data_IF_251362115561
#
_entry.id   IF_251362115561
#
_cell.length_a   1.000
_cell.length_b   1.000
_cell.length_c   1.000
_cell.angle_alpha   90.00
_cell.angle_beta   90.00
_cell.angle_gamma   90.00
#
_symmetry.space_group_name_H-M   'P 1'
#
loop_
_entity.id
_entity.type
_entity.pdbx_description
1 polymer ?
#
# COMPACT_ATOMS: atom_id res chain seq x y z
N UNK A 1 26.41 6.21 5.53
CA UNK A 1 26.21 7.05 6.43
C UNK A 1 26.59 5.88 8.31
N UNK A 2 25.72 5.03 8.42
CA UNK A 2 26.31 4.54 9.15
C UNK A 2 27.59 4.04 9.77
N UNK A 3 28.18 3.84 8.44
CA UNK A 3 30.09 3.38 8.87
C UNK A 3 30.65 4.70 8.98
N UNK A 4 29.69 6.05 9.22
CA UNK A 4 31.34 7.34 8.77
C UNK A 4 30.34 8.18 10.12
N UNK A 5 29.47 8.04 10.18
CA UNK A 5 29.10 8.79 11.74
C UNK A 5 28.59 8.57 12.88
N UNK A 6 28.89 8.86 13.97
CA UNK A 6 28.33 8.49 15.27
C UNK A 6 26.46 9.18 15.56
N UNK A 7 25.65 9.43 14.43
CA UNK A 7 24.76 10.09 15.10
C UNK A 7 23.74 8.70 14.83
N UNK A 8 23.04 9.07 15.49
CA UNK A 8 21.69 8.52 16.11
C UNK A 8 20.90 7.48 15.06
N UNK A 9 20.74 6.98 15.03
CA UNK A 9 20.06 6.19 13.89
C UNK A 9 18.51 6.90 13.19
N UNK A 10 17.43 7.88 14.37
CA UNK A 10 16.90 8.40 14.00
C UNK A 10 17.01 9.77 13.64
N UNK A 11 18.09 10.18 13.60
CA UNK A 11 18.38 11.69 13.52
C UNK A 11 19.04 11.58 11.92
N UNK A 12 19.71 10.67 11.16
CA UNK A 12 19.82 10.60 10.28
C UNK A 12 18.83 10.05 9.48
N UNK A 13 17.75 8.63 9.99
CA UNK A 13 16.56 8.70 8.44
C UNK A 13 15.72 10.31 8.61
N UNK A 14 15.34 10.78 10.16
CA UNK A 14 14.92 11.85 9.81
C UNK A 14 15.15 12.87 8.62
N UNK A 15 16.74 13.01 8.43
CA UNK A 15 17.41 14.13 8.26
C UNK A 15 17.12 13.94 6.29
N UNK A 16 17.46 12.57 6.40
CA UNK A 16 17.70 12.44 5.26
C UNK A 16 16.12 11.50 4.45
N UNK A 17 15.03 11.42 5.09
CA UNK A 17 13.56 11.92 4.65
C UNK A 17 13.09 13.27 4.20
N UNK A 18 13.54 14.20 5.32
CA UNK A 18 13.18 15.44 5.01
C UNK A 18 13.76 16.25 4.02
N UNK A 19 15.45 15.96 3.07
CA UNK A 19 15.93 16.62 2.54
C UNK A 19 15.58 15.60 1.08
N UNK A 20 14.61 14.54 1.56
CA UNK A 20 13.76 13.90 0.04
C UNK A 20 12.83 14.37 -0.32
N UNK A 21 12.26 15.01 0.50
CA UNK A 21 10.69 15.56 0.71
C UNK A 21 11.27 17.01 -0.09
N UNK A 22 12.31 17.67 0.55
CA UNK A 22 12.42 18.77 0.12
C UNK A 22 13.18 19.50 -0.92
N UNK A 23 14.12 18.14 -1.84
CA UNK A 23 14.27 17.84 -3.08
C UNK A 23 13.29 18.03 -3.81
N UNK A 24 12.21 16.78 -3.68
CA UNK A 24 11.01 16.40 -4.40
C UNK A 24 10.50 17.83 -4.72
N UNK A 25 9.85 18.52 -3.52
CA UNK A 25 9.16 19.87 -3.90
C UNK A 25 9.96 20.78 -4.67
N UNK A 26 11.67 20.83 -4.86
CA UNK A 26 12.30 22.09 -5.39
C UNK A 26 12.06 21.21 -6.94
N UNK A 27 12.49 20.00 -7.08
CA UNK A 27 11.97 19.32 -8.40
C UNK A 27 10.73 19.30 -8.97
N UNK A 28 9.74 19.13 -8.43
CA UNK A 28 8.10 19.20 -8.78
C UNK A 28 7.79 20.57 -8.97
N UNK A 29 8.69 22.06 -8.53
CA UNK A 29 8.57 23.20 -8.78
C UNK A 29 9.18 23.87 -10.11
N UNK A 30 10.05 23.22 -10.55
CA UNK A 30 10.81 23.26 -11.59
C UNK A 30 10.35 22.50 -12.86
N UNK A 31 10.07 21.82 -12.65
CA UNK A 31 8.89 20.61 -13.40
C UNK A 31 7.78 21.21 -14.04
N UNK A 32 7.23 21.68 -13.36
CA UNK A 32 5.54 22.40 -13.33
C UNK A 32 6.10 23.86 -14.12
N UNK A 33 6.64 24.70 -13.85
CA UNK A 33 6.92 26.06 -14.67
C UNK A 33 6.75 26.25 -16.13
N UNK A 34 6.82 25.12 -16.85
CA UNK A 34 6.82 25.42 -18.30
C UNK A 34 5.08 24.93 -18.75
N UNK A 35 4.04 24.04 -17.41
CA UNK A 35 3.19 23.55 -17.42
C UNK A 35 2.24 25.27 -17.31
N UNK A 36 3.00 25.87 -16.38
CA UNK A 36 2.19 27.05 -15.88
C UNK A 36 2.02 28.16 -16.61
N UNK A 37 2.95 28.22 -16.89
CA UNK A 37 3.62 29.23 -18.18
C UNK A 37 2.46 29.02 -19.51
N UNK A 38 2.32 27.77 -19.64
CA UNK A 38 1.01 27.30 -20.85
C UNK A 38 -0.05 27.54 -20.18
N UNK A 39 -0.59 27.17 -18.94
CA UNK A 39 -1.96 27.88 -18.27
C UNK A 39 -2.17 29.14 -18.34
N UNK A 40 -0.94 29.85 -17.85
CA UNK A 40 -1.39 31.42 -17.43
C UNK A 40 -1.45 31.98 -19.07
N UNK A 41 -1.13 31.55 -20.11
CA UNK A 41 -1.12 32.21 -21.28
C UNK A 41 -2.23 31.46 -22.23
N UNK A 42 -3.23 30.83 -21.61
CA UNK A 42 -4.47 30.29 -22.56
C UNK A 42 -5.23 31.00 -21.67
N UNK A 43 -5.91 31.85 -22.47
CA UNK A 43 -7.60 32.80 -21.82
C UNK A 43 -8.61 31.24 -21.95
N UNK A 44 -7.99 30.62 -21.13
CA UNK A 44 -9.60 29.46 -20.53
C UNK A 44 -10.59 30.30 -20.59
N UNK A 45 -11.64 30.06 -21.66
CA UNK A 45 -12.85 30.46 -21.24
C UNK A 45 -13.26 29.73 -19.93
N UNK A 46 -13.95 30.91 -19.00
CA UNK A 46 -14.56 30.11 -17.74
C UNK A 46 -15.84 29.48 -17.90
N UNK A 47 -15.89 27.90 -18.58
CA UNK A 47 -17.26 27.15 -18.72
C UNK A 47 -16.73 25.96 -17.41
N UNK A 48 -17.15 26.34 -16.37
CA UNK A 48 -17.14 25.35 -15.26
C UNK A 48 -16.86 26.46 -14.07
N UNK A 49 -17.75 27.05 -13.13
CA UNK A 49 -17.56 27.44 -11.83
C UNK A 49 -17.40 26.13 -11.20
N UNK A 50 -16.53 25.28 -11.56
CA UNK A 50 -16.44 24.26 -10.20
C UNK A 50 -16.18 24.80 -8.72
N UNK A 51 -17.41 24.55 -8.09
CA UNK A 51 -17.51 24.82 -7.21
C UNK A 51 -16.71 23.99 -6.26
N UNK A 52 -16.37 24.85 -4.75
CA UNK A 52 -15.90 24.32 -3.36
C UNK A 52 -16.45 23.01 -2.95
N UNK A 53 -17.81 23.06 -3.20
CA UNK A 53 -18.49 22.07 -3.23
C UNK A 53 -17.95 20.86 -3.84
N UNK A 54 -17.83 20.86 -5.19
CA UNK A 54 -17.81 20.07 -5.56
C UNK A 54 -16.00 18.92 -5.78
N UNK A 55 -15.11 20.18 -5.67
CA UNK A 55 -13.75 19.93 -4.97
C UNK A 55 -13.98 19.25 -3.48
N UNK A 56 -14.42 19.95 -2.23
CA UNK A 56 -14.70 19.19 -1.59
C UNK A 56 -15.16 17.88 -1.01
N UNK A 57 -16.30 17.86 -2.35
CA UNK A 57 -16.90 16.19 -2.08
C UNK A 57 -15.91 14.98 -2.77
N UNK A 58 -15.40 15.38 -3.63
CA UNK A 58 -14.47 15.01 -4.08
C UNK A 58 -12.92 14.71 -4.01
N UNK A 59 -12.34 15.60 -3.12
CA UNK A 59 -11.53 14.97 -2.51
C UNK A 59 -11.08 14.69 -0.93
N UNK A 60 -12.20 15.38 -0.15
CA UNK A 60 -12.71 14.89 1.20
C UNK A 60 -12.91 13.42 1.55
N UNK A 61 -13.57 12.36 0.57
CA UNK A 61 -13.29 10.97 0.65
C UNK A 61 -11.74 10.53 0.86
N UNK A 62 -11.18 11.00 -0.26
CA UNK A 62 -9.84 10.65 -1.01
C UNK A 62 -8.80 11.20 0.31
N UNK A 63 -9.18 12.38 0.80
CA UNK A 63 -8.32 12.48 2.43
C UNK A 63 -7.94 11.86 3.36
N UNK A 64 -9.62 11.62 3.49
CA UNK A 64 -9.82 10.83 5.05
C UNK A 64 -9.36 9.33 4.97
N UNK A 65 -9.61 8.73 3.63
CA UNK A 65 -8.79 7.18 3.16
C UNK A 65 -7.07 7.43 3.07
N UNK A 66 -6.33 8.45 3.17
CA UNK A 66 -5.17 8.66 3.66
C UNK A 66 -4.90 8.89 5.23
N UNK A 67 -5.64 9.71 5.83
CA UNK A 67 -5.57 9.60 7.44
C UNK A 67 -6.11 8.13 8.00
N UNK A 68 -7.17 7.27 7.49
CA UNK A 68 -7.51 6.25 8.39
C UNK A 68 -6.42 5.42 7.96
N UNK A 69 -5.97 5.64 6.97
CA UNK A 69 -4.65 4.05 6.33
C UNK A 69 -3.34 4.76 7.32
N UNK A 70 -3.04 6.19 7.70
CA UNK A 70 -2.09 6.48 8.08
C UNK A 70 -2.18 5.94 9.77
N UNK A 71 -3.30 6.18 10.23
CA UNK A 71 -3.92 5.55 11.61
C UNK A 71 -3.22 4.49 12.12
N UNK A 72 -3.36 3.16 10.99
CA UNK A 72 -3.70 1.67 11.32
C UNK A 72 -1.47 1.61 11.84
N UNK A 73 -0.73 2.00 11.24
CA UNK A 73 0.43 2.43 12.28
C UNK A 73 0.87 2.06 13.57
N UNK A 74 0.21 3.29 14.23
CA UNK A 74 0.15 3.55 15.29
C UNK A 74 -0.51 2.41 16.30
N UNK A 75 -1.69 2.40 15.87
CA UNK A 75 -2.65 1.27 16.23
C UNK A 75 -1.93 -0.12 16.01
N UNK A 76 -1.55 -0.51 15.22
CA UNK A 76 -0.84 -1.81 14.84
C UNK A 76 0.82 -1.72 16.43
N UNK A 77 1.27 -0.71 16.17
CA UNK A 77 2.04 -0.90 16.97
C UNK A 77 2.20 -0.75 18.81
N UNK A 78 0.53 -0.23 18.72
CA UNK A 78 0.17 -0.20 20.50
C UNK A 78 -0.23 -1.98 20.90
N UNK A 79 -0.67 -2.32 19.93
CA UNK A 79 -1.09 -3.43 20.46
C UNK A 79 -0.45 -4.33 20.34
N UNK A 80 0.89 -4.24 19.37
CA UNK A 80 2.19 -4.92 19.45
C UNK A 80 2.65 -4.99 21.13
N UNK A 81 2.76 -3.94 21.44
CA UNK A 81 3.63 -3.48 22.63
C UNK A 81 2.71 -4.22 23.85
N UNK A 82 1.56 -4.29 23.90
CA UNK A 82 0.94 -5.61 24.84
C UNK A 82 0.46 -6.91 24.20
N UNK A 83 1.73 -7.31 23.32
CA UNK A 83 1.80 -8.81 22.80
C UNK A 83 2.63 -9.36 23.26
N UNK A 84 2.34 -11.01 23.32
CA UNK A 84 3.89 -11.84 23.67
C UNK A 84 5.10 -11.26 22.74
N UNK A 85 5.85 -11.02 23.40
CA UNK A 85 7.10 -11.44 22.58
C UNK A 85 7.58 -9.60 21.90
N UNK A 86 6.73 -8.94 22.88
CA UNK A 86 6.24 -7.27 21.98
C UNK A 86 7.52 -6.25 21.75
N UNK A 87 8.57 -6.86 22.58
CA UNK A 87 10.02 -6.18 22.19
C UNK A 87 10.68 -6.51 20.68
N UNK A 88 10.70 -8.10 20.61
CA UNK A 88 11.61 -8.65 19.48
C UNK A 88 10.70 -8.26 18.33
N UNK A 89 9.18 -8.21 18.38
CA UNK A 89 8.10 -8.13 17.81
C UNK A 89 8.22 -6.94 17.12
N UNK A 90 7.90 -5.58 17.76
CA UNK A 90 8.68 -4.37 17.50
C UNK A 90 10.13 -4.03 16.69
N UNK A 91 11.34 -5.18 17.40
CA UNK A 91 12.51 -5.15 16.94
C UNK A 91 12.02 -5.43 15.13
N UNK A 92 11.60 -6.62 14.49
CA UNK A 92 11.58 -7.24 12.77
C UNK A 92 10.69 -6.83 12.09
N UNK A 93 9.26 -6.12 12.70
CA UNK A 93 8.09 -5.34 12.04
C UNK A 93 8.89 -4.27 11.12
N UNK A 94 9.45 -3.55 11.70
CA UNK A 94 10.24 -2.54 10.28
C UNK A 94 11.08 -3.31 9.41
N UNK A 95 11.44 -4.26 9.90
CA UNK A 95 12.66 -5.16 8.89
C UNK A 95 12.20 -6.02 8.11
N UNK A 96 10.99 -6.42 8.21
CA UNK A 96 9.92 -7.83 7.08
C UNK A 96 8.96 -6.42 6.40
N UNK A 97 8.57 -5.09 7.39
CA UNK A 97 7.92 -4.22 6.49
C UNK A 97 9.22 -3.89 5.36
N UNK A 98 9.80 -3.31 5.20
CA UNK A 98 11.07 -2.73 4.41
C UNK A 98 11.15 -3.61 2.83
N UNK A 99 11.16 -5.26 3.33
CA UNK A 99 11.31 -6.08 2.29
C UNK A 99 9.90 -6.55 1.43
N UNK A 100 8.85 -6.52 1.88
CA UNK A 100 7.54 -6.73 1.80
C UNK A 100 7.38 -5.31 0.86
N UNK A 101 7.59 -4.09 1.20
CA UNK A 101 7.17 -2.82 0.78
C UNK A 101 7.95 -2.84 -0.90
N UNK A 102 9.23 -3.55 -1.05
CA UNK A 102 9.82 -3.29 -2.24
C UNK A 102 9.45 -4.10 -3.25
N UNK A 103 8.45 -5.11 -2.64
CA UNK A 103 7.98 -6.17 -3.50
C UNK A 103 6.15 -5.05 -4.29
N UNK A 104 5.77 -4.69 -2.78
CA UNK A 104 4.44 -4.32 -2.74
C UNK A 104 4.53 -2.66 -4.03
N UNK A 105 5.19 -1.98 -3.59
CA UNK A 105 5.60 -0.42 -4.30
C UNK A 105 5.43 -1.26 -5.95
N UNK A 106 5.91 -2.34 -6.44
CA UNK A 106 5.52 -2.78 -7.99
C UNK A 106 3.93 -2.39 -8.45
N UNK A 107 3.25 -3.14 -7.53
CA UNK A 107 1.59 -2.96 -7.42
C UNK A 107 1.01 -1.65 -6.93
N UNK A 108 1.45 -0.90 -5.79
CA UNK A 108 1.44 -0.17 -5.78
C UNK A 108 1.29 1.30 -7.12
N UNK A 109 2.72 1.23 -7.74
CA UNK A 109 3.13 1.82 -8.97
C UNK A 109 1.82 1.43 -10.55
N UNK A 110 1.44 0.28 -10.08
CA UNK A 110 0.28 -0.57 -10.85
C UNK A 110 -0.68 0.44 -11.30
N UNK A 111 -1.72 0.78 -10.20
CA UNK A 111 -2.61 1.91 -9.90
C UNK A 111 -2.26 3.17 -11.01
N UNK A 112 -1.52 3.76 -11.52
CA UNK A 112 -1.32 4.72 -12.26
C UNK A 112 -0.84 4.19 -13.47
N UNK A 113 -0.55 3.38 -13.87
CA UNK A 113 -0.95 2.35 -15.38
C UNK A 113 -2.23 1.52 -15.67
N UNK A 114 -2.90 1.35 -15.00
CA UNK A 114 -4.51 1.00 -14.92
C UNK A 114 -5.13 2.49 -15.36
N UNK A 115 -4.67 3.27 -14.33
CA UNK A 115 -5.30 4.58 -14.95
C UNK A 115 -5.20 4.96 -16.08
N UNK A 116 -4.12 5.16 -16.59
CA UNK A 116 -3.35 5.69 -18.18
C UNK A 116 -4.05 4.80 -19.12
N UNK A 117 -4.15 3.45 -18.97
CA UNK A 117 -3.93 2.11 -19.91
C UNK A 117 -5.48 1.83 -20.03
N UNK A 118 -6.30 2.05 -19.33
CA UNK A 118 -7.36 1.60 -19.27
C UNK A 118 -8.29 1.97 -20.56
N UNK A 119 -8.17 2.88 -21.22
CA UNK A 119 -8.97 3.85 -22.09
C UNK A 119 -10.48 4.02 -22.05
N UNK A 120 -11.35 5.07 -22.18
CA UNK A 120 -12.27 5.24 -21.69
C UNK A 120 -14.08 4.87 -21.88
N UNK A 121 -14.12 3.61 -22.18
CA UNK A 121 -15.15 2.34 -22.32
C UNK A 121 -14.28 1.04 -21.58
N UNK A 122 -13.09 0.93 -21.47
CA UNK A 122 -12.39 0.02 -20.55
C UNK A 122 -11.92 -1.10 -21.97
N UNK A 123 -11.23 -0.40 -23.26
CA UNK A 123 -10.87 -1.90 -24.54
C UNK A 123 -10.13 -2.20 -23.93
N UNK A 124 -9.18 -1.56 -23.24
CA UNK A 124 -8.08 -2.63 -22.67
C UNK A 124 -8.24 -3.10 -21.28
N UNK A 125 -8.85 -3.46 -20.74
CA UNK A 125 -9.41 -4.51 -19.34
C UNK A 125 -8.58 -6.00 -19.85
N UNK A 126 -9.05 -6.51 -20.39
CA UNK A 126 -8.32 -8.36 -20.48
C UNK A 126 -6.81 -7.94 -20.49
N UNK A 127 -6.37 -7.09 -21.51
CA UNK A 127 -4.78 -6.85 -21.15
C UNK A 127 -4.25 -6.85 -19.85
N UNK A 128 -4.91 -5.63 -19.46
CA UNK A 128 -4.64 -5.14 -18.02
C UNK A 128 -4.82 -6.03 -16.89
N UNK A 129 -5.84 -6.91 -16.90
CA UNK A 129 -6.26 -8.14 -16.05
C UNK A 129 -5.42 -8.87 -16.33
N UNK A 130 -4.71 -9.26 -17.60
CA UNK A 130 -4.01 -10.03 -17.50
C UNK A 130 -2.44 -10.28 -17.14
N UNK A 131 -2.35 -8.85 -17.25
CA UNK A 131 -0.80 -8.81 -16.90
C UNK A 131 -0.76 -8.50 -15.08
N UNK A 132 -1.94 -7.86 -14.67
CA UNK A 132 -2.32 -7.73 -12.88
C UNK A 132 -1.78 -9.09 -12.88
N UNK A 133 -2.72 -10.34 -13.09
CA UNK A 133 -2.56 -11.45 -12.51
C UNK A 133 -1.32 -12.10 -12.63
N UNK A 134 -0.47 -12.25 -13.77
CA UNK A 134 1.08 -12.12 -13.95
C UNK A 134 1.76 -11.53 -12.83
N UNK A 135 1.90 -10.08 -13.06
CA UNK A 135 2.52 -9.40 -11.74
C UNK A 135 2.40 -10.28 -10.36
N UNK A 136 1.04 -9.79 -10.39
CA UNK A 136 0.65 -10.68 -8.69
C UNK A 136 1.07 -11.46 -8.09
N UNK A 137 1.09 -12.68 -8.95
CA UNK A 137 1.52 -13.98 -9.30
C UNK A 137 3.30 -13.94 -8.94
N UNK A 138 3.67 -13.71 -9.76
CA UNK A 138 4.99 -13.17 -10.06
C UNK A 138 6.02 -12.65 -8.37
N UNK A 139 5.44 -11.50 -7.86
CA UNK A 139 5.73 -10.79 -7.28
C UNK A 139 5.51 -11.40 -5.73
N UNK A 140 4.53 -12.51 -5.82
CA UNK A 140 4.44 -13.39 -4.15
C UNK A 140 4.94 -14.62 -4.48
N UNK A 141 5.37 -15.16 -5.14
CA UNK A 141 6.02 -16.24 -6.32
C UNK A 141 7.26 -16.29 -5.35
N UNK A 142 7.89 -14.72 -6.11
CA UNK A 142 9.29 -14.34 -5.64
C UNK A 142 9.27 -14.57 -4.25
N UNK A 143 8.69 -13.66 -3.69
CA UNK A 143 8.69 -13.26 -2.47
C UNK A 143 8.42 -14.67 -1.34
N UNK A 144 7.98 -15.29 -1.58
CA UNK A 144 7.69 -16.67 -1.18
C UNK A 144 8.46 -17.73 -0.73
N UNK A 145 9.29 -17.96 -2.35
CA UNK A 145 10.58 -18.30 -2.31
C UNK A 145 11.65 -17.40 -1.58
N UNK A 146 12.09 -16.72 -1.48
CA UNK A 146 12.86 -15.85 -0.79
C UNK A 146 12.27 -16.32 0.79
N UNK A 147 11.20 -16.10 0.94
CA UNK A 147 10.71 -16.23 2.74
C UNK A 147 11.27 -17.75 2.82
N UNK A 148 10.73 -18.96 2.21
CA UNK A 148 10.76 -20.08 2.08
C UNK A 148 12.51 -20.91 2.40
N UNK A 149 13.48 -19.75 1.70
CA UNK A 149 14.64 -20.39 1.46
C UNK A 149 15.55 -19.67 2.28
N UNK A 150 16.73 -20.30 2.70
CA UNK A 150 17.92 -19.18 3.14
C UNK A 150 18.20 -17.72 2.95
N UNK A 151 17.95 -17.82 1.62
CA UNK A 151 17.72 -16.22 1.08
C UNK A 151 17.51 -15.43 1.74
N UNK A 152 16.27 -15.86 2.87
CA UNK A 152 15.91 -14.13 3.50
C UNK A 152 16.85 -14.06 4.95
N UNK A 153 17.84 -15.26 5.22
CA UNK A 153 18.89 -14.31 6.39
C UNK A 153 19.73 -13.71 5.58
N UNK A 154 20.08 -13.55 4.42
CA UNK A 154 20.80 -12.23 3.53
C UNK A 154 19.83 -10.72 3.98
N UNK A 155 19.59 -11.18 3.66
CA UNK A 155 18.20 -9.85 4.07
C UNK A 155 18.16 -9.37 5.68
N UNK A 156 17.37 -10.64 6.26
CA UNK A 156 17.03 -10.20 7.80
C UNK A 156 18.92 -9.58 8.92
N UNK A 157 19.81 -10.83 8.43
CA UNK A 157 21.12 -11.10 9.31
C UNK A 157 22.13 -9.88 8.40
N UNK A 158 22.20 -10.51 7.26
CA UNK A 158 23.65 -9.29 6.29
C UNK A 158 23.06 -8.06 6.25
N UNK A 159 22.02 -7.77 5.83
CA UNK A 159 21.55 -6.36 5.19
C UNK A 159 20.70 -5.78 6.60
N UNK A 160 19.96 -5.97 6.95
CA UNK A 160 18.86 -5.36 8.86
C UNK A 160 19.76 -5.29 9.54
N UNK A 161 20.70 -6.32 10.10
CA UNK A 161 21.60 -6.97 11.35
C UNK A 161 20.74 -7.36 12.31
N UNK A 162 20.16 -7.96 12.05
CA UNK A 162 19.07 -8.85 13.20
C UNK A 162 20.15 -9.92 13.63
N UNK A 163 19.81 -10.07 15.11
CA UNK A 163 20.81 -11.37 15.36
C UNK A 163 19.98 -12.69 14.86
N UNK A 164 20.88 -13.51 15.45
CA UNK A 164 20.02 -15.12 14.62
C UNK A 164 19.15 -15.25 15.41
N UNK A 165 18.64 -14.65 16.47
CA UNK A 165 17.25 -15.69 17.44
C UNK A 165 16.15 -14.58 16.78
N UNK A 166 16.67 -13.36 16.11
CA UNK A 166 15.87 -12.47 15.68
C UNK A 166 15.70 -13.00 13.88
N UNK A 167 16.30 -13.05 13.48
CA UNK A 167 16.02 -14.09 12.08
C UNK A 167 15.53 -15.18 12.10
N UNK A 168 15.68 -15.87 13.04
CA UNK A 168 14.49 -17.03 13.39
C UNK A 168 13.66 -16.53 13.48
N UNK A 169 13.37 -15.65 14.15
CA UNK A 169 11.52 -15.27 15.08
C UNK A 169 11.10 -15.18 13.71
N UNK A 170 11.52 -14.32 12.80
CA UNK A 170 11.09 -13.72 11.16
C UNK A 170 10.56 -14.70 10.40
N UNK A 171 11.17 -15.65 10.42
CA UNK A 171 10.68 -16.94 9.31
C UNK A 171 9.08 -17.03 8.97
N UNK A 172 8.17 -17.27 10.24
CA UNK A 172 6.80 -17.90 10.04
C UNK A 172 6.10 -16.24 9.79
N UNK A 173 6.89 -14.93 10.10
CA UNK A 173 5.89 -13.75 9.95
C UNK A 173 5.81 -13.37 8.15
N UNK A 174 7.21 -14.02 7.99
CA UNK A 174 7.54 -13.25 6.48
C UNK A 174 6.75 -14.77 5.62
N UNK A 175 6.66 -15.34 6.01
CA UNK A 175 6.10 -16.72 5.27
C UNK A 175 4.84 -16.32 5.52
N UNK A 176 3.80 -15.68 5.99
CA UNK A 176 2.58 -15.64 6.21
C UNK A 176 2.21 -14.58 5.60
N UNK A 177 2.87 -13.31 5.70
CA UNK A 177 3.03 -11.80 4.20
C UNK A 177 3.49 -12.01 3.01
N UNK A 178 3.98 -13.16 2.81
CA UNK A 178 4.18 -13.14 1.24
C UNK A 178 3.24 -13.28 0.39
N UNK A 179 2.04 -13.04 0.30
CA UNK A 179 0.90 -13.13 -0.39
C UNK A 179 0.66 -11.86 -0.59
N UNK A 180 1.08 -10.37 0.33
CA UNK A 180 0.62 -9.62 0.43
C UNK A 180 1.02 -8.31 -0.91
N UNK A 181 1.70 -8.73 -1.76
CA UNK A 181 1.97 -8.27 -2.75
C UNK A 181 0.98 -8.16 -4.05
N UNK A 182 0.81 -9.73 -4.19
CA UNK A 182 -0.32 -10.25 -5.05
C UNK A 182 -0.98 -9.50 -4.92
N UNK A 183 -2.04 -9.14 -3.44
CA UNK A 183 -2.98 -8.89 -3.10
C UNK A 183 -2.95 -7.17 -3.11
N UNK A 184 -1.95 -6.52 -3.29
CA UNK A 184 -1.46 -5.35 -3.28
C UNK A 184 -1.86 -4.67 -5.41
N UNK A 185 -1.35 -5.42 -5.47
CA UNK A 185 -1.74 -5.40 -7.29
C UNK A 185 -3.10 -5.55 -7.82
N UNK A 186 -4.04 -6.62 -6.93
CA UNK A 186 -5.05 -6.99 -7.11
C UNK A 186 -6.11 -5.56 -6.76
N UNK A 187 -5.76 -5.76 -5.30
CA UNK A 187 -6.63 -4.03 -4.51
C UNK A 187 -6.17 -2.29 -5.45
N UNK A 188 -5.12 -2.50 -5.85
CA UNK A 188 -4.66 -1.33 -7.10
C UNK A 188 -5.03 -1.64 -8.35
N UNK A 189 -5.42 -2.39 -9.10
CA UNK A 189 -5.87 -2.92 -10.64
C UNK A 189 -7.73 -2.15 -10.24
N UNK A 190 -8.31 -2.91 -8.78
CA UNK A 190 -9.75 -2.32 -8.52
C UNK A 190 -10.16 -0.97 -8.26
N UNK A 191 -9.04 -0.46 -7.88
CA UNK A 191 -8.85 0.99 -7.58
C UNK A 191 -9.05 2.31 -8.71
N UNK A 192 -7.66 1.82 -9.66
CA UNK A 192 -7.62 2.16 -10.60
C UNK A 192 -8.49 2.55 -11.65
N UNK A 193 -9.56 1.30 -11.83
CA UNK A 193 -11.20 0.99 -12.65
C UNK A 193 -12.10 2.29 -11.66
N UNK A 194 -12.15 1.80 -10.73
CA UNK A 194 -12.93 3.09 -9.81
C UNK A 194 -12.81 4.72 -9.55
N UNK A 195 -11.31 4.74 -9.70
CA UNK A 195 -11.13 6.13 -10.32
C UNK A 195 -11.23 5.93 -11.55
N UNK A 196 -10.78 5.45 -12.63
CA UNK A 196 -11.28 6.13 -13.99
C UNK A 196 -12.37 6.39 -13.98
N UNK A 197 -13.42 5.73 -13.78
CA UNK A 197 -15.09 5.76 -13.61
C UNK A 197 -15.51 6.77 -12.08
N UNK A 198 -14.78 7.68 -11.92
CA UNK A 198 -15.35 8.70 -10.80
C UNK A 198 -16.40 8.24 -9.67
N UNK A 199 -16.00 6.39 -9.26
CA UNK A 199 -16.59 5.98 -8.45
C UNK A 199 -15.45 5.57 -7.61
N UNK A 200 -15.66 6.94 -6.69
CA UNK A 200 -14.14 6.69 -5.84
C UNK A 200 -14.80 6.22 -4.30
N UNK A 201 -16.28 6.71 -3.94
CA UNK A 201 -16.52 6.22 -2.66
C UNK A 201 -16.42 5.02 -2.35
N UNK A 202 -16.92 3.95 -2.90
CA UNK A 202 -15.84 2.48 -2.75
C UNK A 202 -14.86 2.40 -2.34
N UNK A 203 -13.98 3.01 -2.22
CA UNK A 203 -12.64 2.91 -1.93
C UNK A 203 -12.11 3.46 -0.61
N UNK A 204 -12.77 4.21 0.08
CA UNK A 204 -12.67 4.68 1.62
C UNK A 204 -13.77 3.85 1.95
N UNK A 205 -14.59 3.19 1.89
CA UNK A 205 -15.25 2.15 2.32
C UNK A 205 -14.59 0.77 3.06
N UNK A 206 -14.10 0.66 1.77
CA UNK A 206 -13.03 -0.81 1.78
C UNK A 206 -12.07 -0.71 2.45
N UNK A 207 -11.40 1.02 2.39
CA UNK A 207 -10.14 1.43 3.93
C UNK A 207 -11.20 1.03 5.32
N UNK A 208 -12.10 1.94 5.48
CA UNK A 208 -12.62 1.70 6.61
C UNK A 208 -12.60 0.04 7.25
N UNK A 209 -13.15 -1.27 6.32
CA UNK A 209 -13.56 -2.22 5.90
C UNK A 209 -12.21 -2.61 6.63
N UNK A 210 -11.03 -2.32 6.09
CA UNK A 210 -9.68 -2.99 6.14
C UNK A 210 -9.01 -2.70 7.22
N UNK A 211 -9.08 -1.23 8.06
CA UNK A 211 -8.67 -0.94 9.36
C UNK A 211 -9.56 -1.44 10.22
N UNK A 212 -10.86 -1.59 9.93
CA UNK A 212 -11.87 -2.73 11.43
C UNK A 212 -11.04 -3.86 11.25
N UNK A 213 -11.19 -4.38 10.18
CA UNK A 213 -10.85 -6.02 10.48
C UNK A 213 -9.13 -6.03 10.70
N UNK A 214 -8.30 -5.07 10.65
CA UNK A 214 -6.82 -5.12 11.04
C UNK A 214 -7.21 -5.37 12.93
N UNK A 215 -8.12 -3.91 12.89
CA UNK A 215 -7.96 -4.05 14.68
C UNK A 215 -8.60 -5.24 15.32
N UNK A 216 -9.75 -5.78 14.73
CA UNK A 216 -10.40 -6.95 15.55
C UNK A 216 -9.49 -8.31 15.53
N UNK A 217 -8.43 -8.12 14.26
CA UNK A 217 -8.05 -9.71 14.28
C UNK A 217 -6.74 -9.27 15.38
N UNK A 218 -6.01 -8.29 15.16
CA UNK A 218 -5.30 -7.23 16.50
C UNK A 218 -5.37 -7.95 17.94
N UNK A 219 -7.01 -7.16 18.43
CA UNK A 219 -7.31 -7.70 19.40
C UNK A 219 -7.54 -9.18 20.00
N UNK A 220 -8.29 -10.13 18.85
CA UNK A 220 -8.64 -11.06 18.93
C UNK A 220 -7.54 -12.12 18.90
N UNK A 221 -6.33 -11.93 18.13
CA UNK A 221 -4.86 -13.16 17.82
C UNK A 221 -4.38 -12.51 19.27
N UNK A 222 -4.07 -11.21 19.86
CA UNK A 222 -3.64 -10.68 20.97
C UNK A 222 -4.02 -11.00 22.48
N UNK A 223 -5.24 -10.75 22.33
CA UNK A 223 -6.18 -11.19 23.39
C UNK A 223 -6.61 -12.18 24.20
N UNK A 224 -7.10 -13.02 22.58
CA UNK A 224 -7.47 -14.42 23.30
C UNK A 224 -6.62 -15.78 22.74
N UNK A 225 -5.92 -15.38 21.84
CA UNK A 225 -5.19 -16.79 20.98
C UNK A 225 -3.60 -16.33 21.54
N UNK A 226 -3.40 -15.41 22.45
CA UNK A 226 -1.77 -15.24 22.86
C UNK A 226 -0.49 -14.82 21.90
N UNK A 227 -1.16 -15.16 20.58
CA UNK A 227 0.13 -14.91 19.74
C UNK A 227 1.05 -13.72 19.97
N UNK A 228 2.02 -13.87 19.40
CA UNK A 228 3.52 -13.26 19.07
C UNK A 228 2.79 -11.48 18.77
N UNK A 229 3.24 -10.63 18.83
CA UNK A 229 2.90 -9.73 18.58
C UNK A 229 3.41 -9.10 16.17
N UNK A 230 4.14 -9.44 16.02
CA UNK A 230 4.34 -9.92 14.43
C UNK A 230 3.79 -10.48 14.01
N UNK A 231 3.44 -11.63 14.50
CA UNK A 231 2.52 -12.88 14.13
C UNK A 231 1.22 -12.12 13.79
N UNK A 232 0.77 -11.52 14.60
CA UNK A 232 -0.34 -11.37 14.44
C UNK A 232 -1.18 -10.05 13.88
N UNK A 233 0.45 -9.33 13.51
CA UNK A 233 0.01 -8.00 12.55
C UNK A 233 0.26 -8.72 11.18
N UNK A 234 0.92 -9.64 11.11
CA UNK A 234 1.07 -10.02 9.61
C UNK A 234 -0.79 -10.95 9.14
N UNK A 235 -0.85 -11.63 10.01
CA UNK A 235 -2.17 -12.04 9.91
C UNK A 235 -3.23 -11.18 9.87
N UNK A 236 -3.49 -9.63 10.81
CA UNK A 236 -4.01 -9.15 10.61
C UNK A 236 -4.57 -8.23 9.31
N UNK A 237 -2.90 -7.55 9.12
CA UNK A 237 -2.45 -7.25 7.31
C UNK A 237 -3.27 -8.07 6.34
N UNK A 238 -3.13 -9.37 6.57
CA UNK A 238 -3.49 -9.84 5.45
C UNK A 238 -5.08 -10.16 5.25
N UNK A 239 -5.62 -10.62 5.99
CA UNK A 239 -7.43 -10.28 6.82
C UNK A 239 -7.85 -8.54 6.10
N UNK A 240 -7.25 -7.86 6.88
CA UNK A 240 -8.22 -7.09 6.95
C UNK A 240 -7.96 -6.48 5.02
N UNK A 241 -6.45 -6.82 4.11
CA UNK A 241 -6.47 -6.41 2.77
C UNK A 241 -7.62 -7.76 1.88
N UNK A 242 -7.58 -8.85 2.15
CA UNK A 242 -8.62 -9.85 1.59
C UNK A 242 -10.12 -9.64 1.84
N UNK A 243 -10.41 -8.70 3.11
CA UNK A 243 -12.12 -8.39 3.13
C UNK A 243 -12.08 -6.88 2.20
N UNK A 244 -11.22 -6.17 2.30
CA UNK A 244 -11.38 -4.88 1.59
C UNK A 244 -11.25 -5.58 -0.16
N UNK A 245 -10.64 -6.23 -0.96
CA UNK A 245 -10.56 -6.58 -1.98
C UNK A 245 -11.82 -7.67 -2.16
N UNK A 246 -12.05 -7.99 -1.27
CA UNK A 246 -13.83 -8.54 -1.40
C UNK A 246 -14.61 -7.81 -1.45
N UNK A 247 -14.91 -6.85 -0.54
CA UNK A 247 -15.39 -5.96 -1.04
C UNK A 247 -15.35 -5.05 -2.17
N UNK A 248 -14.24 -4.40 -2.30
CA UNK A 248 -14.42 -3.44 -3.84
C UNK A 248 -14.76 -4.69 -5.06
N UNK A 249 -14.60 -5.76 -5.16
CA UNK A 249 -14.97 -6.69 -6.00
C UNK A 249 -16.57 -6.55 -6.55
N UNK A 250 -17.28 -6.21 -5.15
CA UNK A 250 -18.74 -5.83 -5.63
C UNK A 250 -19.03 -4.69 -6.73
N UNK A 251 -18.57 -3.08 -6.54
CA UNK A 251 -18.47 -2.26 -7.62
C UNK A 251 -17.87 -2.54 -8.36
N UNK A 252 -16.27 -3.13 -8.34
CA UNK A 252 -16.00 -3.13 -9.72
C UNK A 252 -16.33 -4.52 -10.57
N UNK A 253 -17.01 -4.96 -10.20
CA UNK A 253 -17.86 -6.40 -10.91
C UNK A 253 -18.72 -5.44 -11.47
N UNK A 254 -19.62 -4.40 -10.85
CA UNK A 254 -20.63 -3.57 -11.34
C UNK A 254 -20.18 -2.71 -12.74
N UNK A 255 -18.92 -2.10 -12.74
CA UNK A 255 -18.45 -1.26 -13.78
C UNK A 255 -17.43 -2.31 -15.04
N UNK A 256 -17.50 -3.82 -14.74
CA UNK A 256 -17.30 -4.38 -15.53
C UNK A 256 -17.41 -5.15 -16.62
N UNK A 257 -18.74 -5.85 -16.29
CA UNK A 257 -19.88 -5.83 -16.78
C UNK A 257 -20.58 -4.85 -17.46
N UNK A 258 -20.66 -3.68 -16.97
CA UNK A 258 -21.39 -2.46 -17.92
C UNK A 258 -19.94 -2.81 -19.58
N UNK A 259 -18.71 -2.81 -19.43
CA UNK A 259 -18.19 -3.00 -21.02
C UNK A 259 -18.36 -4.59 -21.56
N UNK A 260 -18.75 -5.40 -21.17
CA UNK A 260 -19.57 -6.85 -21.67
C UNK A 260 -20.72 -6.60 -22.76
N UNK A 261 -22.00 -5.34 -21.80
CA UNK A 261 -22.89 -5.20 -22.49
C UNK A 261 -22.72 -4.45 -23.63
N UNK A 262 -21.60 -3.30 -24.16
CA UNK A 262 -21.41 -2.35 -25.06
C UNK A 262 -20.55 -2.85 -25.66
N UNK A 263 -20.09 -3.83 -26.04
CA UNK A 263 -19.12 -4.60 -27.03
C UNK A 263 -19.79 -5.40 -27.81
N UNK A 264 -21.27 -6.01 -27.66
CA UNK A 264 -22.41 -6.33 -28.48
C UNK A 264 -23.33 -4.72 -29.21
#
# INVERSE_FOLDING_TARGET
LYNFTILDGAVIGASSLSAGVIAEAIASRFMSNGILAKIKNENLSSESNLSYNEIINFYYPLALTSLIGLGVHPMVTFFIGQSRMSLESLAVLPVINSLVFIFRSLGLSYQEVGIALIGDKGEHYTQLASFAKKLGLTLAAVLLIIALTPISKIWFSNISGLSDLLTDFVKIPVIIIAIMPALTVLISFQRSLLVTFKNTTPITFATIIEVSIIILTLFVSIKIFDLTGVTSAMIAFILGRICAVVYLSFPFNKITNHFKTSSE
#
